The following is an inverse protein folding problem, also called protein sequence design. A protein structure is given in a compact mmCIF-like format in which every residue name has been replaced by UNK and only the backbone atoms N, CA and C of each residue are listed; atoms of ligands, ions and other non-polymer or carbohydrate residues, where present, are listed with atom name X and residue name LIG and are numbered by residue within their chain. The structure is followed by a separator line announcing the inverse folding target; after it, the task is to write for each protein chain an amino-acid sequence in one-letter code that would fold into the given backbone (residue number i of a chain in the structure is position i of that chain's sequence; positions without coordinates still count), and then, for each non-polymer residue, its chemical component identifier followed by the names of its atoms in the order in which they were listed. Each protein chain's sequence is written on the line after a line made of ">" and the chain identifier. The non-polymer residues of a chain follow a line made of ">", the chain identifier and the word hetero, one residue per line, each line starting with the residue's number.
data_IF_031635319192
#
_entry.id   IF_031635319192
#
_cell.length_a   1.000
_cell.length_b   1.000
_cell.length_c   1.000
_cell.angle_alpha   90.00
_cell.angle_beta   90.00
_cell.angle_gamma   90.00
#
_symmetry.space_group_name_H-M   'P 1'
#
loop_
_entity.id
_entity.type
_entity.pdbx_description
1 polymer ?
#
# COMPACT_ATOMS: atom_id res chain seq x y z
N UNK A 1 -7.77 3.84 11.49
CA UNK A 1 -6.09 3.62 11.71
C UNK A 1 -5.56 2.33 11.43
N UNK A 2 -5.75 1.39 11.86
CA UNK A 2 -5.35 0.08 11.02
C UNK A 2 -4.63 -0.36 10.21
N UNK A 3 -5.50 0.39 8.86
CA UNK A 3 -5.56 0.02 7.54
C UNK A 3 -4.58 1.06 7.17
N UNK A 4 -3.78 2.09 8.02
CA UNK A 4 -3.00 2.90 7.18
C UNK A 4 -1.62 1.90 8.51
N UNK A 5 -1.91 1.60 9.20
CA UNK A 5 -0.86 0.62 9.58
C UNK A 5 -0.42 -0.47 8.65
N UNK A 6 -1.68 -1.16 8.49
CA UNK A 6 -1.35 -2.44 7.44
C UNK A 6 -0.65 -1.94 6.01
N UNK A 7 -0.90 -1.11 6.01
CA UNK A 7 -0.35 -0.64 4.66
C UNK A 7 1.25 -0.01 4.77
N UNK A 8 1.48 -0.03 5.64
CA UNK A 8 3.43 0.95 6.20
C UNK A 8 3.89 -0.34 6.33
N UNK A 9 3.22 -1.84 6.96
CA UNK A 9 4.00 -3.07 6.70
C UNK A 9 4.11 -3.87 5.81
N UNK A 10 2.83 -3.40 4.80
CA UNK A 10 3.18 -4.33 3.27
C UNK A 10 4.40 -4.04 2.76
N UNK A 11 5.32 -2.78 2.72
CA UNK A 11 6.07 -2.09 2.47
C UNK A 11 7.32 -2.48 2.88
N UNK A 12 7.58 -2.91 3.84
CA UNK A 12 8.25 -4.09 4.37
C UNK A 12 8.87 -5.35 3.02
N UNK A 13 8.05 -5.70 3.08
CA UNK A 13 8.23 -6.95 2.02
C UNK A 13 8.36 -6.62 0.79
N UNK A 14 8.81 -5.83 0.29
CA UNK A 14 9.29 -5.33 -0.74
C UNK A 14 10.59 -4.64 -1.04
N UNK A 15 11.49 -4.58 -1.90
CA UNK A 15 12.66 -3.97 -1.82
C UNK A 15 12.76 -3.52 -3.31
N UNK A 16 12.19 -2.04 -3.93
CA UNK A 16 11.99 -2.22 -5.27
C UNK A 16 13.77 -1.00 -5.33
N UNK A 17 14.26 -1.12 -6.94
CA UNK A 17 15.30 0.01 -6.93
C UNK A 17 14.84 1.01 -7.83
N UNK A 18 16.16 2.26 -7.55
CA UNK A 18 15.54 2.95 -8.42
C UNK A 18 15.65 2.60 -9.85
N UNK A 19 14.96 3.59 -10.86
CA UNK A 19 15.28 3.67 -12.17
C UNK A 19 14.84 4.74 -13.00
N UNK A 20 15.01 4.67 -14.29
CA UNK A 20 14.99 6.05 -15.27
C UNK A 20 13.17 6.03 -15.30
N UNK A 21 12.21 4.87 -14.58
CA UNK A 21 11.14 5.12 -14.67
C UNK A 21 10.65 6.04 -13.50
N UNK A 22 11.45 5.34 -12.13
CA UNK A 22 10.47 6.21 -11.07
C UNK A 22 11.87 5.77 -9.76
N UNK A 23 11.95 6.87 -9.19
CA UNK A 23 12.83 6.62 -7.84
C UNK A 23 11.81 5.45 -6.70
N UNK A 24 12.95 4.77 -5.75
CA UNK A 24 12.50 3.90 -4.79
C UNK A 24 11.96 3.95 -4.02
N UNK A 25 12.25 5.76 -3.18
CA UNK A 25 11.24 6.17 -2.85
C UNK A 25 9.73 6.60 -2.91
N UNK A 26 9.03 6.73 -4.59
CA UNK A 26 7.92 6.96 -5.37
C UNK A 26 7.47 5.82 -5.31
N UNK A 27 7.85 4.81 -5.82
CA UNK A 27 7.45 3.07 -5.83
C UNK A 27 7.27 2.47 -4.38
N UNK A 28 7.69 2.91 -3.25
CA UNK A 28 7.48 2.42 -1.70
C UNK A 28 6.17 3.33 -1.34
N UNK A 29 6.18 4.55 -1.65
CA UNK A 29 4.55 5.47 -1.37
C UNK A 29 3.33 4.56 -2.40
N UNK A 30 3.93 4.49 -3.84
CA UNK A 30 2.59 4.23 -4.02
C UNK A 30 2.28 2.46 -4.00
N UNK A 31 3.42 1.93 -2.96
CA UNK A 31 2.77 0.57 -2.62
C UNK A 31 2.00 1.02 -1.67
N UNK A 32 2.45 1.90 -0.52
CA UNK A 32 1.74 1.95 0.41
C UNK A 32 0.30 2.19 0.17
N UNK A 33 0.25 2.83 -0.95
CA UNK A 33 -1.20 3.35 -0.80
C UNK A 33 -2.01 2.62 -1.59
N UNK A 34 -1.22 1.85 -2.85
CA UNK A 34 -2.16 1.00 -3.12
C UNK A 34 -2.37 -0.23 -1.98
N UNK A 35 -1.53 -0.69 -1.20
CA UNK A 35 -2.20 -1.36 0.07
C UNK A 35 -3.16 -0.97 0.76
N UNK A 36 -3.37 0.33 1.28
CA UNK A 36 -4.22 1.12 1.76
C UNK A 36 -5.40 0.98 1.44
N UNK A 37 -5.97 1.52 -0.06
CA UNK A 37 -6.80 1.77 -0.94
C UNK A 37 -7.16 0.12 -1.33
N UNK A 38 -6.26 -0.89 -1.82
CA UNK A 38 -7.11 -2.62 -2.26
C UNK A 38 -7.08 -2.95 -0.64
N UNK A 39 -6.92 -2.78 0.58
CA UNK A 39 -7.56 -3.30 2.01
C UNK A 39 -8.99 -2.70 1.93
N UNK A 40 -9.17 -1.13 1.79
CA UNK A 40 -10.29 -0.48 2.19
C UNK A 40 -11.16 -1.26 0.80
N UNK A 41 -11.16 -1.28 0.08
CA UNK A 41 -12.07 -1.62 -1.07
C UNK A 41 -12.61 -3.11 -1.25
N UNK A 42 -11.60 -4.24 -0.29
CA UNK A 42 -12.18 -5.13 -0.03
C UNK A 42 -12.63 -5.80 1.03
N UNK A 43 -12.30 -4.81 2.07
CA UNK A 43 -13.67 -5.02 3.63
C UNK A 43 -14.83 -4.49 2.95
N UNK A 44 -15.08 -3.37 2.00
CA UNK A 44 -16.18 -2.61 1.70
C UNK A 44 -17.03 -3.88 0.34
N UNK A 45 -15.66 -4.84 -0.12
CA UNK A 45 -16.75 -5.93 -0.91
C UNK A 45 -16.99 -6.99 -0.18
N UNK A 46 -16.95 -6.89 0.87
CA UNK A 46 -17.16 -7.80 1.89
C UNK A 46 -18.46 -7.60 2.78
N UNK A 47 -18.92 -6.65 2.32
CA UNK A 47 -19.98 -6.00 3.19
C UNK A 47 -19.78 -4.78 4.77
N UNK A 48 -18.72 -5.01 4.79
CA UNK A 48 -17.98 -3.96 5.97
C UNK A 48 -17.93 -2.63 5.80
N UNK A 49 -17.43 -2.26 6.63
CA UNK A 49 -17.46 -0.64 6.74
C UNK A 49 -16.00 -0.48 7.73
N UNK A 50 -15.58 0.78 7.14
CA UNK A 50 -13.96 1.68 7.33
C UNK A 50 -14.40 2.66 8.91
#
# INVERSE_FOLDING_TARGET
>A
ETAREFARAAVAEISPRDSWRASRAFRLHVAEECAFRALCESVLRAGGRL
#
